data_IF_041548061457
#
_entry.id   IF_041548061457
#
_cell.length_a   1.000
_cell.length_b   1.000
_cell.length_c   1.000
_cell.angle_alpha   90.00
_cell.angle_beta   90.00
_cell.angle_gamma   90.00
#
_symmetry.space_group_name_H-M   'P 1'
#
loop_
_entity.id
_entity.type
_entity.pdbx_description
1 polymer ?
#
# COMPACT_ATOMS: atom_id res chain seq x y z
N UNK A 1 21.72 -31.24 -8.46
CA UNK A 1 20.27 -30.98 -7.99
C UNK A 1 19.96 -31.93 -6.76
N UNK A 2 19.92 -31.39 -5.80
CA UNK A 2 19.49 -32.34 -4.47
C UNK A 2 18.43 -31.51 -3.87
N UNK A 3 17.08 -32.61 -4.29
CA UNK A 3 16.09 -32.36 -3.80
C UNK A 3 16.41 -33.04 -2.13
N UNK A 4 16.42 -32.12 -1.15
CA UNK A 4 16.19 -32.31 0.37
C UNK A 4 14.88 -32.20 0.66
N UNK A 5 14.45 -34.06 0.94
CA UNK A 5 12.72 -34.13 1.74
C UNK A 5 13.47 -34.88 2.64
N UNK A 6 13.36 -34.82 3.99
CA UNK A 6 12.77 -35.34 5.47
C UNK A 6 12.83 -34.42 6.81
N UNK A 7 12.11 -34.76 7.46
CA UNK A 7 11.38 -35.75 8.44
C UNK A 7 10.78 -35.33 9.51
N UNK A 8 9.44 -36.22 9.54
CA UNK A 8 8.37 -36.06 11.37
C UNK A 8 7.73 -34.87 12.20
N UNK A 9 6.33 -34.80 11.79
CA UNK A 9 6.00 -34.36 12.81
C UNK A 9 6.04 -35.05 14.39
N UNK A 10 5.96 -34.79 15.25
CA UNK A 10 5.92 -35.21 16.12
C UNK A 10 4.98 -34.33 17.04
N UNK A 11 3.88 -35.36 17.29
CA UNK A 11 2.59 -35.00 18.19
C UNK A 11 2.64 -35.57 19.53
N UNK A 12 2.73 -34.69 19.95
CA UNK A 12 3.06 -34.76 21.88
C UNK A 12 1.51 -35.59 22.31
N UNK A 13 1.17 -36.74 22.61
CA UNK A 13 0.31 -37.63 22.60
C UNK A 13 -1.09 -36.96 22.94
N UNK A 14 -1.71 -36.75 21.79
CA UNK A 14 -3.41 -36.92 22.26
C UNK A 14 -3.91 -38.38 22.47
N UNK A 15 -4.48 -38.85 23.81
CA UNK A 15 -5.03 -40.23 24.15
C UNK A 15 -5.85 -40.83 23.37
N UNK A 16 -6.74 -40.60 22.14
CA UNK A 16 -7.06 -40.73 21.36
C UNK A 16 -7.15 -40.90 19.75
N UNK A 17 -5.70 -40.64 19.81
CA UNK A 17 -5.40 -40.86 17.91
C UNK A 17 -4.62 -42.31 17.49
N UNK A 18 -5.36 -42.97 16.48
CA UNK A 18 -4.77 -44.48 16.02
C UNK A 18 -3.71 -44.29 16.07
N UNK A 19 -2.85 -45.90 15.75
CA UNK A 19 -1.95 -45.62 15.58
C UNK A 19 -1.29 -45.25 13.88
N UNK A 20 -2.31 -45.58 13.18
CA UNK A 20 -2.33 -45.51 11.56
C UNK A 20 -2.54 -43.95 11.14
N UNK A 21 -3.15 -43.23 12.22
CA UNK A 21 -2.91 -41.43 12.06
C UNK A 21 -1.61 -41.09 12.29
N UNK A 22 -1.16 -41.85 13.28
CA UNK A 22 0.45 -41.42 13.88
C UNK A 22 1.93 -41.89 12.99
N UNK A 23 1.63 -42.80 11.98
CA UNK A 23 1.87 -43.22 11.32
C UNK A 23 2.05 -42.29 9.84
N UNK A 24 1.11 -41.88 9.32
CA UNK A 24 0.37 -40.69 8.45
C UNK A 24 1.10 -39.28 8.87
N UNK A 25 0.78 -38.93 10.12
CA UNK A 25 1.42 -37.20 10.52
C UNK A 25 2.85 -37.26 10.21
N UNK A 26 3.68 -38.50 10.65
CA UNK A 26 5.45 -38.93 10.49
C UNK A 26 5.61 -38.53 8.47
N UNK A 27 4.81 -38.63 7.83
CA UNK A 27 4.75 -38.25 6.27
C UNK A 27 4.02 -36.99 5.77
N UNK A 28 3.60 -36.23 6.33
CA UNK A 28 2.95 -34.61 6.34
C UNK A 28 4.33 -34.04 6.17
N UNK A 29 4.27 -33.53 4.59
CA UNK A 29 5.44 -32.61 3.87
C UNK A 29 5.40 -31.19 4.22
N UNK A 30 5.67 -30.37 5.36
CA UNK A 30 5.54 -29.53 5.49
C UNK A 30 7.31 -28.67 5.61
N UNK A 31 7.38 -28.23 4.49
CA UNK A 31 9.33 -27.95 4.35
C UNK A 31 9.19 -26.49 4.48
N UNK A 32 9.45 -26.31 5.86
CA UNK A 32 9.99 -25.04 6.43
C UNK A 32 11.13 -24.38 5.87
N UNK A 33 12.16 -23.84 4.58
CA UNK A 33 12.95 -23.52 4.25
C UNK A 33 13.54 -22.57 4.99
N UNK A 34 14.72 -22.61 5.90
CA UNK A 34 15.20 -20.82 6.53
C UNK A 34 16.43 -20.77 5.68
N UNK A 35 16.47 -19.34 4.70
CA UNK A 35 17.39 -19.16 4.36
C UNK A 35 18.36 -18.57 5.02
N UNK A 36 19.66 -18.41 5.63
CA UNK A 36 20.52 -17.36 5.55
C UNK A 36 21.94 -18.00 5.56
N UNK A 37 22.33 -17.79 4.52
CA UNK A 37 23.89 -17.89 3.44
C UNK A 37 24.19 -17.79 2.26
N UNK A 38 24.64 -17.08 1.71
CA UNK A 38 24.97 -17.56 -0.18
C UNK A 38 25.99 -18.48 -0.10
N UNK A 39 26.80 -18.55 0.81
CA UNK A 39 27.59 -19.70 0.79
C UNK A 39 27.83 -20.87 1.82
N UNK A 40 27.45 -21.93 1.67
CA UNK A 40 27.90 -22.90 2.53
C UNK A 40 26.85 -23.39 3.21
N UNK A 41 26.06 -25.01 3.07
CA UNK A 41 25.29 -25.59 3.82
C UNK A 41 24.28 -25.34 4.65
N UNK A 42 23.19 -26.30 3.94
CA UNK A 42 21.38 -27.07 4.42
C UNK A 42 21.84 -27.09 5.64
N UNK A 43 21.04 -26.42 6.46
CA UNK A 43 20.70 -26.88 8.08
C UNK A 43 19.55 -27.31 8.08
N UNK A 44 19.44 -28.57 8.18
CA UNK A 44 18.32 -29.85 8.45
C UNK A 44 18.27 -29.87 10.18
N UNK A 45 17.28 -29.09 10.23
CA UNK A 45 16.29 -28.70 11.59
C UNK A 45 15.08 -29.53 11.58
N UNK A 46 14.58 -30.18 12.98
CA UNK A 46 13.43 -31.07 12.86
C UNK A 46 12.68 -29.79 13.69
N UNK A 47 11.34 -29.89 12.82
CA UNK A 47 10.31 -28.77 13.25
C UNK A 47 9.48 -29.77 13.80
N UNK A 48 8.90 -29.76 15.05
CA UNK A 48 7.77 -30.46 15.60
C UNK A 48 6.48 -29.38 15.16
N UNK A 49 5.75 -29.59 14.28
CA UNK A 49 4.16 -28.90 13.97
C UNK A 49 3.33 -30.01 15.04
N UNK A 50 2.79 -28.97 15.85
CA UNK A 50 1.81 -29.22 16.99
C UNK A 50 0.28 -28.89 15.55
N UNK A 51 -0.42 -29.74 15.77
CA UNK A 51 -1.76 -29.53 15.29
C UNK A 51 -2.59 -29.82 15.98
N UNK A 52 -3.36 -28.56 16.66
CA UNK A 52 -4.01 -28.07 17.93
C UNK A 52 -5.52 -28.73 17.83
N UNK A 53 -6.24 -28.66 16.38
CA UNK A 53 -7.50 -29.32 16.43
C UNK A 53 -7.73 -29.31 15.14
N UNK A 54 -8.12 -30.84 14.75
CA UNK A 54 -8.27 -31.16 13.27
C UNK A 54 -9.75 -31.60 12.94
N UNK A 55 -10.49 -31.42 12.39
CA UNK A 55 -12.05 -32.43 12.37
C UNK A 55 -11.88 -33.83 11.29
N UNK A 56 -12.08 -34.74 12.19
CA UNK A 56 -12.51 -36.18 11.37
C UNK A 56 -13.50 -36.32 10.64
N UNK A 57 -14.79 -35.70 10.47
CA UNK A 57 -15.56 -35.95 9.48
C UNK A 57 -15.30 -35.82 8.13
N UNK A 58 -14.50 -34.98 7.56
CA UNK A 58 -13.79 -34.97 5.85
C UNK A 58 -12.87 -35.88 5.91
N UNK A 59 -12.94 -36.87 6.84
CA UNK A 59 -12.04 -38.14 5.77
C UNK A 59 -11.98 -38.81 4.58
N UNK A 60 -12.64 -38.12 3.59
CA UNK A 60 -13.17 -38.44 2.05
C UNK A 60 -12.34 -37.78 1.22
N UNK A 61 -10.57 -38.47 0.91
CA UNK A 61 -9.67 -38.08 0.12
C UNK A 61 -8.74 -36.93 0.67
N UNK A 62 -8.04 -37.88 1.76
CA UNK A 62 -7.08 -37.22 2.08
C UNK A 62 -6.50 -35.86 2.36
N UNK A 63 -7.41 -34.70 2.72
CA UNK A 63 -7.27 -33.71 2.47
C UNK A 63 -7.51 -33.15 4.19
N UNK A 64 -6.26 -32.40 4.83
CA UNK A 64 -6.24 -32.24 6.58
C UNK A 64 -6.99 -30.78 6.41
N UNK A 65 -8.17 -30.71 7.20
CA UNK A 65 -8.46 -29.64 7.63
C UNK A 65 -8.43 -29.11 9.17
N UNK A 66 -6.82 -28.59 8.98
CA UNK A 66 -6.46 -28.57 10.46
C UNK A 66 -6.57 -26.54 10.56
N UNK A 67 -7.31 -26.53 11.18
CA UNK A 67 -7.90 -24.98 12.09
C UNK A 67 -7.05 -24.19 12.45
N UNK A 68 -5.89 -24.58 13.76
CA UNK A 68 -5.15 -23.95 13.65
C UNK A 68 -3.52 -24.72 13.79
N UNK A 69 -2.95 -23.88 13.21
CA UNK A 69 -1.34 -24.81 13.12
C UNK A 69 -0.65 -23.76 14.30
N UNK A 70 0.50 -24.69 15.44
CA UNK A 70 1.45 -24.06 16.05
C UNK A 70 2.65 -24.57 15.76
N UNK A 71 3.55 -23.55 15.80
CA UNK A 71 5.02 -23.81 15.99
C UNK A 71 5.61 -24.12 16.89
N UNK A 72 6.40 -25.12 17.47
CA UNK A 72 7.01 -25.21 18.45
C UNK A 72 8.23 -23.63 19.29
N UNK A 73 7.99 -23.61 20.65
CA UNK A 73 8.45 -22.77 21.24
C UNK A 73 9.75 -23.08 21.57
N UNK A 74 10.26 -23.86 21.35
CA UNK A 74 12.07 -24.68 21.49
C UNK A 74 12.67 -24.15 20.59
N UNK A 75 12.36 -23.67 19.08
CA UNK A 75 12.96 -23.15 18.11
C UNK A 75 13.59 -21.29 17.89
N UNK A 76 14.84 -21.79 18.45
CA UNK A 76 15.46 -20.53 18.53
C UNK A 76 16.03 -20.17 17.37
N UNK A 77 16.00 -20.87 15.88
CA UNK A 77 17.18 -20.41 15.01
C UNK A 77 15.91 -20.38 13.74
N UNK A 78 14.85 -20.64 13.91
CA UNK A 78 13.78 -20.19 12.82
C UNK A 78 13.34 -18.74 12.65
N UNK A 79 14.49 -17.83 11.27
CA UNK A 79 14.42 -16.74 11.04
C UNK A 79 13.34 -16.56 10.09
N UNK A 80 12.97 -17.83 9.47
CA UNK A 80 12.08 -17.33 8.24
C UNK A 80 11.00 -18.15 7.97
N UNK A 81 10.01 -18.07 7.77
CA UNK A 81 9.00 -18.92 7.47
C UNK A 81 8.56 -18.54 5.84
N UNK A 82 8.55 -19.75 5.22
CA UNK A 82 8.49 -19.95 3.82
C UNK A 82 7.71 -20.88 3.29
N UNK A 83 6.88 -21.34 2.44
CA UNK A 83 6.08 -22.38 2.06
C UNK A 83 6.18 -22.55 0.66
N UNK A 84 7.10 -23.56 -0.41
CA UNK A 84 7.52 -23.50 -1.34
C UNK A 84 6.29 -23.38 -2.73
N UNK A 85 6.04 -22.49 -2.89
CA UNK A 85 4.72 -21.75 -3.46
C UNK A 85 4.70 -22.49 -5.01
N UNK A 86 5.64 -23.06 -5.76
CA UNK A 86 5.61 -23.20 -7.02
C UNK A 86 4.94 -24.58 -7.55
N UNK A 87 4.03 -25.43 -6.86
CA UNK A 87 3.23 -26.58 -7.77
C UNK A 87 2.19 -27.20 -6.85
N UNK A 88 1.75 -26.58 -6.02
CA UNK A 88 0.32 -26.98 -5.30
C UNK A 88 -0.63 -26.04 -5.16
N UNK A 89 -2.19 -26.27 -5.19
CA UNK A 89 -3.52 -25.90 -4.79
C UNK A 89 -3.36 -25.75 -3.27
N UNK A 90 -3.08 -24.89 -2.56
CA UNK A 90 -2.69 -24.36 -1.41
C UNK A 90 -3.78 -25.89 -0.24
N UNK A 91 -3.76 -26.30 0.04
CA UNK A 91 -4.06 -27.87 0.75
C UNK A 91 -5.34 -27.79 1.39
N UNK A 92 -5.01 -26.20 1.94
CA UNK A 92 -5.40 -26.62 3.57
C UNK A 92 -6.52 -25.36 3.72
N UNK A 93 -7.73 -24.85 3.04
CA UNK A 93 -8.40 -23.93 2.67
C UNK A 93 -9.58 -23.61 4.20
N UNK A 94 -8.80 -24.59 4.99
CA UNK A 94 -9.49 -24.30 6.82
C UNK A 94 -8.91 -23.94 7.46
N UNK A 95 -7.92 -23.79 7.73
CA UNK A 95 -6.55 -22.63 8.66
C UNK A 95 -7.84 -21.55 8.72
N UNK A 96 -7.46 -21.66 10.68
CA UNK A 96 -8.35 -20.38 11.23
C UNK A 96 -7.45 -19.26 11.99
N UNK A 97 -6.29 -20.01 12.40
CA UNK A 97 -5.33 -19.65 13.56
C UNK A 97 -3.67 -20.00 13.51
N UNK A 98 -2.91 -18.97 13.13
CA UNK A 98 -1.56 -19.53 13.00
C UNK A 98 -1.05 -19.04 14.43
N UNK A 99 -0.18 -20.05 15.07
CA UNK A 99 0.54 -19.20 16.36
C UNK A 99 2.17 -19.50 16.22
N UNK A 100 2.81 -18.54 15.86
CA UNK A 100 4.04 -18.24 15.47
C UNK A 100 4.84 -18.75 16.43
N UNK A 101 6.65 -18.83 16.48
CA UNK A 101 7.15 -18.91 17.32
C UNK A 101 7.86 -17.81 17.18
N UNK A 102 8.61 -17.24 18.59
CA UNK A 102 8.59 -16.06 18.75
C UNK A 102 9.67 -15.69 18.25
N UNK A 103 11.08 -16.79 17.90
CA UNK A 103 12.53 -16.31 17.03
C UNK A 103 11.91 -16.40 15.39
N UNK A 104 10.64 -16.13 14.70
CA UNK A 104 10.43 -15.98 13.22
C UNK A 104 10.59 -14.42 13.88
N UNK A 105 11.11 -13.75 12.36
CA UNK A 105 11.05 -12.40 12.16
C UNK A 105 10.99 -12.25 10.56
N UNK A 106 10.74 -12.98 9.83
CA UNK A 106 10.50 -13.39 8.58
C UNK A 106 9.16 -13.87 7.72
N UNK A 107 7.86 -13.45 7.06
CA UNK A 107 7.65 -14.15 5.93
C UNK A 107 7.65 -14.02 4.75
N UNK A 108 7.58 -15.39 4.00
CA UNK A 108 8.47 -15.40 2.59
C UNK A 108 7.44 -15.20 1.80
N UNK A 109 7.70 -15.10 0.44
CA UNK A 109 6.55 -15.40 -0.42
C UNK A 109 5.24 -16.17 -0.58
N UNK A 110 3.97 -15.43 -0.81
CA UNK A 110 2.93 -16.44 -0.15
C UNK A 110 2.95 -16.94 0.31
N UNK A 111 3.26 -16.96 1.55
CA UNK A 111 3.75 -17.77 2.61
C UNK A 111 1.90 -18.58 3.30
N UNK A 112 1.19 -17.39 3.01
CA UNK A 112 -0.14 -17.46 3.82
C UNK A 112 -1.24 -16.91 2.66
N UNK A 113 -0.97 -17.13 1.61
CA UNK A 113 -2.00 -16.48 0.14
C UNK A 113 -2.54 -17.33 0.15
N UNK A 114 -4.25 -17.26 -0.38
CA UNK A 114 -5.14 -17.95 -0.39
C UNK A 114 -5.81 -18.70 1.15
N UNK A 115 -5.20 -18.95 1.86
CA UNK A 115 -5.82 -19.22 3.71
C UNK A 115 -7.14 -17.75 3.80
N UNK A 116 -7.79 -17.88 3.09
CA UNK A 116 -9.05 -17.30 2.70
C UNK A 116 -10.02 -17.68 4.23
N UNK A 117 -9.94 -18.57 5.11
CA UNK A 117 -10.37 -18.33 6.44
C UNK A 117 -9.25 -17.97 7.79
N UNK A 118 -8.49 -17.73 7.56
CA UNK A 118 -7.33 -17.38 8.30
C UNK A 118 -7.41 -16.31 8.74
N UNK A 119 -7.94 -15.71 10.04
CA UNK A 119 -8.62 -15.05 11.47
C UNK A 119 -7.50 -14.19 11.74
N UNK A 120 -6.73 -15.29 12.25
CA UNK A 120 -5.76 -15.01 13.49
C UNK A 120 -4.23 -15.12 13.64
N UNK A 121 -3.34 -14.48 13.83
CA UNK A 121 -2.08 -14.65 13.19
C UNK A 121 -1.57 -13.70 14.30
N UNK A 122 -0.13 -13.51 15.06
CA UNK A 122 0.18 -12.46 15.80
C UNK A 122 1.65 -12.20 15.08
N UNK A 123 1.82 -11.09 14.58
CA UNK A 123 2.69 -10.36 14.05
C UNK A 123 3.75 -9.44 14.81
N UNK A 124 3.57 -9.35 15.75
CA UNK A 124 4.66 -8.46 16.52
C UNK A 124 5.90 -8.55 16.21
N UNK A 125 6.43 -9.72 15.88
CA UNK A 125 7.83 -9.72 16.19
C UNK A 125 8.13 -9.50 14.55
N UNK A 126 7.84 -9.31 13.27
CA UNK A 126 7.77 -9.59 12.15
C UNK A 126 8.34 -8.30 11.19
N UNK A 127 9.74 -8.20 11.05
CA UNK A 127 9.99 -7.34 10.70
C UNK A 127 10.46 -7.10 9.35
N UNK A 128 9.43 -8.45 8.38
CA UNK A 128 9.75 -8.36 6.96
C UNK A 128 8.91 -9.49 6.86
N UNK A 129 7.77 -8.62 5.30
CA UNK A 129 6.89 -9.69 5.17
C UNK A 129 6.91 -9.74 3.20
N UNK A 130 7.08 -11.00 2.79
CA UNK A 130 7.73 -10.84 1.27
C UNK A 130 5.91 -10.54 0.46
N UNK A 131 6.34 -10.71 -0.76
CA UNK A 131 5.18 -9.92 -1.78
C UNK A 131 4.15 -11.28 -1.62
N UNK A 132 3.17 -10.66 -1.12
CA UNK A 132 1.48 -11.49 -1.47
C UNK A 132 1.71 -12.28 -0.04
N UNK A 133 2.72 -12.47 0.80
CA UNK A 133 2.87 -13.02 2.15
C UNK A 133 0.94 -13.52 2.93
N UNK A 134 0.08 -12.66 2.61
CA UNK A 134 -1.27 -12.26 3.54
C UNK A 134 -2.50 -12.55 2.02
N UNK A 135 -2.05 -12.32 1.05
CA UNK A 135 -2.78 -12.50 0.13
C UNK A 135 -4.42 -12.99 0.01
N UNK A 136 -5.49 -12.76 -0.27
CA UNK A 136 -6.56 -13.46 0.03
C UNK A 136 -6.81 -14.11 1.21
N UNK A 137 -6.12 -13.46 2.30
CA UNK A 137 -6.87 -14.00 3.58
C UNK A 137 -7.97 -13.18 4.30
N UNK A 138 -8.64 -13.84 5.70
CA UNK A 138 -10.02 -13.22 6.71
C UNK A 138 -9.09 -12.70 7.51
N UNK A 139 -8.21 -12.16 7.50
CA UNK A 139 -7.29 -11.68 8.60
C UNK A 139 -8.13 -10.12 9.09
N UNK A 140 -9.15 -9.70 10.30
CA UNK A 140 -9.51 -8.41 10.47
C UNK A 140 -8.91 -7.25 11.00
N UNK A 141 -7.52 -7.39 11.17
CA UNK A 141 -6.48 -6.28 12.42
C UNK A 141 -5.24 -7.26 12.07
N UNK A 142 -4.21 -6.37 12.15
CA UNK A 142 -2.91 -6.85 12.25
C UNK A 142 -2.23 -5.72 13.34
N UNK A 143 -1.08 -5.98 14.05
CA UNK A 143 0.23 -5.63 14.35
C UNK A 143 1.21 -6.06 14.00
N UNK A 144 2.16 -4.79 13.09
CA UNK A 144 3.15 -5.11 12.85
C UNK A 144 4.04 -4.15 13.71
N UNK A 145 5.39 -4.29 13.90
CA UNK A 145 6.53 -3.44 13.79
C UNK A 145 6.63 -2.31 13.03
N UNK A 146 6.73 -1.06 13.51
CA UNK A 146 6.72 -0.32 12.59
C UNK A 146 8.21 0.20 12.00
N UNK A 147 9.39 -0.73 12.53
CA UNK A 147 10.26 -0.92 10.81
C UNK A 147 9.65 -2.06 10.17
N UNK A 148 8.72 -2.51 9.93
CA UNK A 148 8.47 -3.85 8.87
C UNK A 148 8.35 -3.44 7.94
N UNK A 149 8.93 -4.23 7.43
CA UNK A 149 9.34 -3.70 5.31
C UNK A 149 8.37 -4.83 4.35
N UNK A 150 7.46 -4.36 3.48
CA UNK A 150 6.66 -5.30 2.59
C UNK A 150 6.13 -5.07 1.74
N UNK A 151 5.64 -5.90 0.22
CA UNK A 151 5.45 -4.85 -0.76
C UNK A 151 3.62 -5.86 -1.42
N UNK A 152 3.00 -5.27 -1.12
CA UNK A 152 1.76 -6.39 -1.73
C UNK A 152 1.16 -7.33 -0.87
N UNK A 153 1.39 -7.10 0.68
CA UNK A 153 1.36 -8.26 1.28
C UNK A 153 0.30 -8.48 1.69
N UNK A 154 -1.08 -7.47 1.62
CA UNK A 154 -2.40 -7.88 2.19
C UNK A 154 -3.51 -7.86 0.92
N UNK A 155 -2.59 -8.12 -0.16
CA UNK A 155 -3.45 -7.95 -1.18
C UNK A 155 -4.70 -8.79 -1.59
N UNK A 156 -5.27 -8.64 -1.97
CA UNK A 156 -7.19 -9.03 -1.64
C UNK A 156 -7.60 -9.06 -0.12
N UNK A 157 -7.27 -8.89 0.98
CA UNK A 157 -8.11 -8.73 2.13
C UNK A 157 -9.15 -8.04 2.30
N UNK A 158 -9.79 -8.59 2.00
CA UNK A 158 -11.17 -7.76 1.88
C UNK A 158 -11.84 -7.51 3.78
N UNK A 159 -11.66 -8.31 4.54
CA UNK A 159 -12.05 -8.27 5.74
C UNK A 159 -10.78 -6.84 6.71
N UNK A 160 -9.59 -7.11 6.35
CA UNK A 160 -8.71 -6.37 6.50
C UNK A 160 -9.10 -5.14 7.05
N UNK A 161 -9.64 -4.41 8.03
CA UNK A 161 -10.41 -2.82 8.92
C UNK A 161 -9.24 -2.39 9.60
N UNK A 162 -7.97 -3.02 9.98
CA UNK A 162 -7.60 -2.16 10.88
C UNK A 162 -5.93 -2.83 10.58
N UNK A 163 -4.73 -1.83 10.59
CA UNK A 163 -3.41 -2.32 10.85
C UNK A 163 -3.03 -1.36 11.92
N UNK A 164 -2.31 -2.07 12.75
CA UNK A 164 -1.56 -1.10 13.65
C UNK A 164 -0.20 -1.20 13.80
N UNK A 165 0.69 0.09 13.48
CA UNK A 165 2.04 -0.16 13.70
C UNK A 165 2.83 0.35 15.17
N UNK A 166 3.36 -0.68 15.67
CA UNK A 166 4.01 -0.40 17.35
C UNK A 166 5.87 -0.15 16.94
N UNK A 167 5.79 0.72 17.25
CA UNK A 167 7.23 1.27 17.95
C UNK A 167 7.50 2.49 17.75
N UNK A 168 9.15 3.24 18.02
CA UNK A 168 9.48 4.54 18.06
C UNK A 168 10.05 4.96 16.44
N UNK A 169 9.84 5.18 15.20
CA UNK A 169 10.12 5.25 14.32
C UNK A 169 9.63 6.83 13.64
N UNK A 170 10.54 7.39 12.98
CA UNK A 170 9.89 8.95 11.90
C UNK A 170 9.29 8.35 10.90
N UNK A 171 9.64 7.25 10.77
CA UNK A 171 9.32 6.36 8.84
C UNK A 171 8.72 4.86 9.21
N UNK A 172 8.17 4.39 7.87
CA UNK A 172 7.11 3.16 8.09
C UNK A 172 7.48 2.77 6.45
N UNK A 173 7.30 1.48 6.48
CA UNK A 173 7.18 1.08 4.86
C UNK A 173 6.03 1.36 3.99
N UNK A 174 5.59 2.75 3.40
CA UNK A 174 4.67 2.38 2.35
C UNK A 174 3.92 1.42 1.63
N UNK A 175 5.42 0.34 1.33
CA UNK A 175 5.04 -0.66 0.11
C UNK A 175 3.94 -1.62 1.22
N UNK A 176 3.74 -1.53 2.21
CA UNK A 176 2.77 -2.51 3.72
C UNK A 176 1.65 -2.30 2.57
N UNK A 177 1.24 -0.88 2.21
CA UNK A 177 0.03 -0.59 1.75
C UNK A 177 -0.58 -0.84 0.48
N UNK A 178 0.60 -0.77 -0.54
CA UNK A 178 0.38 -1.22 -1.73
C UNK A 178 -0.66 -2.31 -1.78
N UNK A 179 -1.30 -2.05 -2.76
CA UNK A 179 -2.58 -3.20 -3.31
C UNK A 179 -4.09 -2.80 -2.91
N UNK A 180 -4.47 -2.09 -1.72
CA UNK A 180 -5.49 -1.52 -1.27
C UNK A 180 -6.36 -0.78 -2.34
N UNK A 181 -7.61 -0.84 -2.16
CA UNK A 181 -8.68 -0.07 -3.28
C UNK A 181 -9.32 0.78 -2.60
N UNK A 182 -8.86 0.14 -0.76
CA UNK A 182 -9.95 1.29 0.30
C UNK A 182 -9.19 0.61 1.50
N UNK A 183 -7.74 1.94 2.51
CA UNK A 183 -6.93 1.79 3.05
C UNK A 183 -8.08 1.01 4.38
N UNK A 184 -7.43 0.14 5.17
CA UNK A 184 -8.13 -0.23 6.46
C UNK A 184 -7.57 1.13 7.34
N UNK A 185 -7.91 1.25 8.43
CA UNK A 185 -7.68 1.93 9.50
C UNK A 185 -6.36 1.57 10.00
N UNK A 186 -5.55 2.84 10.00
CA UNK A 186 -3.97 3.37 10.08
C UNK A 186 -3.91 3.65 11.91
N UNK A 187 -3.08 2.90 12.51
CA UNK A 187 -2.86 3.68 13.80
C UNK A 187 -1.17 3.10 14.48
N UNK A 188 -0.94 3.71 15.42
CA UNK A 188 0.09 3.70 15.64
C UNK A 188 0.21 3.73 17.18
N UNK A 189 1.01 2.81 17.85
CA UNK A 189 1.23 2.63 19.24
C UNK A 189 2.50 2.83 19.39
N UNK A 190 2.88 3.76 20.61
CA UNK A 190 4.35 3.88 21.19
C UNK A 190 5.20 4.61 20.30
N UNK A 191 4.33 5.51 19.68
CA UNK A 191 5.22 6.64 18.71
C UNK A 191 4.76 7.92 18.78
N UNK A 192 5.62 8.58 19.74
CA UNK A 192 5.23 10.12 20.17
C UNK A 192 5.56 11.12 19.07
N UNK A 193 6.28 10.39 17.60
CA UNK A 193 7.17 11.35 16.26
C UNK A 193 5.76 11.75 15.98
N UNK A 194 4.88 10.34 15.43
CA UNK A 194 3.87 10.45 14.72
C UNK A 194 2.41 11.26 14.81
N UNK A 195 1.90 12.34 14.80
CA UNK A 195 0.94 12.92 15.11
C UNK A 195 -0.31 12.45 14.60
N UNK A 196 -1.02 11.92 15.08
CA UNK A 196 -2.68 11.57 15.07
C UNK A 196 -3.53 13.05 15.18
N UNK A 197 -3.33 13.76 14.19
CA UNK A 197 -4.34 15.09 14.23
C UNK A 197 -5.74 15.00 13.31
N UNK A 198 -6.46 13.83 14.27
CA UNK A 198 -7.78 14.29 13.50
C UNK A 198 -9.05 14.66 12.84
N UNK A 199 -8.01 14.18 11.63
CA UNK A 199 -8.75 14.46 10.17
C UNK A 199 -8.18 13.35 9.10
N UNK A 200 -8.09 12.48 9.75
CA UNK A 200 -8.21 11.19 8.72
C UNK A 200 -6.55 11.17 8.71
N UNK A 201 -5.77 9.94 8.93
CA UNK A 201 -4.61 10.13 9.22
C UNK A 201 -3.66 10.63 7.71
N UNK A 202 -3.18 12.32 8.15
CA UNK A 202 -2.05 13.01 7.53
C UNK A 202 -1.16 12.77 8.28
N UNK A 203 -0.25 11.95 7.28
CA UNK A 203 1.25 11.42 7.67
C UNK A 203 1.93 12.49 7.08
N UNK A 204 2.69 13.16 8.26
CA UNK A 204 3.30 14.41 8.43
C UNK A 204 4.93 13.55 8.94
N UNK A 205 6.36 13.76 6.79
CA UNK A 205 7.14 13.62 7.63
C UNK A 205 8.37 14.45 7.06
N UNK A 206 9.02 15.44 7.74
CA UNK A 206 9.79 16.48 6.73
C UNK A 206 9.18 17.27 5.88
N UNK A 207 8.23 17.95 6.67
CA UNK A 207 7.07 18.58 6.14
C UNK A 207 6.29 17.63 4.76
N UNK A 208 6.60 16.49 4.51
CA UNK A 208 5.73 15.71 3.63
C UNK A 208 4.64 15.27 3.56
N UNK A 209 3.38 15.53 3.31
CA UNK A 209 2.07 14.50 3.14
C UNK A 209 2.41 13.05 2.79
N UNK A 210 2.33 12.21 3.41
CA UNK A 210 2.19 10.81 2.87
C UNK A 210 1.40 10.05 2.52
N UNK A 211 0.16 9.86 3.10
CA UNK A 211 -1.06 9.80 3.37
C UNK A 211 -1.80 10.51 3.48
N UNK A 212 -3.40 10.67 3.04
CA UNK A 212 -4.69 10.62 3.45
C UNK A 212 -5.72 10.11 3.33
N UNK A 213 -5.91 9.59 4.37
CA UNK A 213 -6.90 8.69 4.48
C UNK A 213 -8.55 9.18 4.52
N UNK A 214 -9.41 8.95 3.57
CA UNK A 214 -10.60 9.43 3.52
C UNK A 214 -11.14 9.72 4.92
N UNK A 215 -11.91 10.90 4.90
CA UNK A 215 -12.70 10.63 6.26
C UNK A 215 -14.52 11.29 5.62
N UNK A 216 -14.96 11.71 6.72
CA UNK A 216 -16.43 12.49 6.15
C UNK A 216 -16.28 13.56 5.26
N UNK A 217 -15.21 14.45 5.62
CA UNK A 217 -15.22 15.94 5.09
C UNK A 217 -15.17 15.66 3.24
N UNK A 218 -15.86 16.56 3.06
CA UNK A 218 -16.02 16.66 1.42
C UNK A 218 -14.41 18.17 0.59
N UNK A 219 -13.75 18.39 2.04
CA UNK A 219 -12.94 19.62 1.88
C UNK A 219 -11.93 19.48 2.97
N UNK A 220 -10.56 19.63 2.34
CA UNK A 220 -8.95 19.25 3.41
C UNK A 220 -8.33 20.33 2.91
N UNK A 221 -8.03 21.27 3.81
CA UNK A 221 -7.30 21.61 4.43
C UNK A 221 -5.76 21.04 4.25
N UNK A 222 -4.60 21.16 3.36
CA UNK A 222 -3.41 20.45 3.91
C UNK A 222 -2.44 21.94 4.49
N UNK A 223 -1.80 21.26 5.97
CA UNK A 223 -1.48 22.12 6.52
C UNK A 223 -0.71 23.06 6.20
N UNK A 224 -0.68 24.08 6.64
CA UNK A 224 0.52 25.34 6.22
C UNK A 224 2.08 24.89 6.54
N UNK A 225 2.70 24.12 7.14
CA UNK A 225 3.95 23.21 7.25
C UNK A 225 4.01 22.35 6.75
N UNK A 226 3.31 21.88 5.40
CA UNK A 226 3.82 20.98 4.53
C UNK A 226 4.50 21.54 3.21
N UNK A 227 5.61 21.11 2.74
CA UNK A 227 6.24 21.79 1.41
C UNK A 227 6.16 20.38 0.31
N UNK A 228 5.71 19.49 0.74
CA UNK A 228 6.20 18.34 -0.20
C UNK A 228 4.38 17.63 -0.17
N UNK A 229 4.19 16.73 -1.01
CA UNK A 229 3.18 15.53 -0.88
C UNK A 229 3.92 14.55 -1.63
N UNK A 230 3.75 13.21 -0.70
CA UNK A 230 3.93 11.92 -1.92
C UNK A 230 3.11 11.59 -2.63
N UNK A 231 3.53 11.12 -4.01
CA UNK A 231 2.69 10.64 -5.17
C UNK A 231 1.21 9.32 -4.42
N UNK A 232 1.50 8.77 -3.28
CA UNK A 232 0.60 7.91 -3.07
C UNK A 232 -0.58 8.45 -1.72
N UNK A 233 -0.16 9.95 -1.40
CA UNK A 233 -1.06 10.54 -0.78
C UNK A 233 -2.56 10.64 -0.81
N UNK A 234 -2.92 10.27 -1.95
CA UNK A 234 -4.49 10.77 -2.79
C UNK A 234 -5.29 9.43 -3.08
N UNK A 235 -4.27 8.38 -3.35
CA UNK A 235 -4.34 7.16 -3.99
C UNK A 235 -5.22 6.66 -3.46
N UNK A 236 -6.02 6.69 -2.41
CA UNK A 236 -6.83 5.36 -1.54
C UNK A 236 -8.65 6.24 -1.43
N UNK A 237 -8.52 7.40 -1.87
CA UNK A 237 -9.78 8.36 -1.92
C UNK A 237 -11.19 7.47 -2.65
N UNK A 238 -12.53 7.22 -2.04
CA UNK A 238 -13.36 6.49 -2.24
C UNK A 238 -14.55 7.56 -2.53
N UNK A 239 -14.45 8.94 -2.15
CA UNK A 239 -15.37 10.12 -2.21
C UNK A 239 -14.33 11.17 -2.76
N UNK A 240 -15.88 11.99 -3.19
CA UNK A 240 -14.53 13.37 -3.66
C UNK A 240 -14.37 13.74 -2.91
N UNK A 241 -13.01 14.55 -3.28
CA UNK A 241 -12.61 15.67 -1.90
C UNK A 241 -12.10 17.01 -2.94
N UNK A 242 -12.51 18.14 -1.97
CA UNK A 242 -11.36 19.55 -2.71
C UNK A 242 -10.16 19.83 -1.25
N UNK A 243 -9.74 20.31 -2.02
CA UNK A 243 -8.55 20.14 -1.72
C UNK A 243 -7.45 21.85 -1.84
N UNK A 244 -7.70 22.37 -0.73
CA UNK A 244 -6.59 23.63 -0.50
C UNK A 244 -5.14 23.43 0.25
N UNK A 245 -4.49 24.07 -1.18
CA UNK A 245 -3.01 23.90 -0.93
C UNK A 245 -2.11 24.66 -0.38
N UNK A 246 -1.93 24.84 0.56
CA UNK A 246 -1.15 25.76 1.70
C UNK A 246 0.02 26.59 0.92
N UNK A 247 0.59 28.01 1.27
CA UNK A 247 1.59 28.54 0.20
C UNK A 247 2.72 28.23 0.38
N UNK A 248 3.21 27.63 1.21
CA UNK A 248 4.96 26.67 0.86
C UNK A 248 4.56 25.40 0.27
N UNK A 249 4.20 25.39 -0.16
CA UNK A 249 3.81 23.81 -0.73
C UNK A 249 4.95 23.72 -2.53
N UNK A 250 6.03 23.81 -2.26
CA UNK A 250 7.05 24.09 -3.35
C UNK A 250 7.41 23.11 -4.06
N UNK A 251 7.13 21.51 -3.75
CA UNK A 251 7.34 20.46 -4.22
C UNK A 251 5.97 19.88 -4.49
N UNK A 252 5.46 19.15 -6.03
CA UNK A 252 4.23 18.58 -6.06
C UNK A 252 4.84 17.95 -6.90
N UNK A 253 5.76 16.60 -6.67
CA UNK A 253 5.37 15.66 -7.89
C UNK A 253 3.96 14.69 -7.22
N UNK A 254 3.31 15.03 -8.61
CA UNK A 254 2.11 14.03 -9.41
C UNK A 254 1.97 12.89 -8.82
N UNK A 255 0.99 12.05 -8.63
CA UNK A 255 0.42 10.97 -8.12
C UNK A 255 1.51 10.22 -9.91
N UNK A 256 2.13 9.18 -9.58
CA UNK A 256 2.70 9.02 -10.77
C UNK A 256 1.74 7.79 -11.53
N UNK A 257 0.78 7.13 -10.60
CA UNK A 257 0.33 6.16 -11.01
C UNK A 257 -1.13 6.11 -9.68
N UNK A 258 -1.81 6.83 -10.40
CA UNK A 258 -3.22 6.32 -9.32
C UNK A 258 -4.64 7.42 -9.97
N UNK A 259 -5.56 6.80 -10.25
CA UNK A 259 -7.01 7.44 -9.79
C UNK A 259 -7.28 8.48 -8.58
N UNK A 260 -6.44 9.99 -8.29
CA UNK A 260 -7.49 10.64 -7.24
C UNK A 260 -9.25 10.56 -7.42
N UNK A 261 -9.79 10.62 -6.36
CA UNK A 261 -10.80 11.80 -6.19
C UNK A 261 -10.98 13.30 -6.01
N UNK A 262 -9.73 13.81 -6.20
CA UNK A 262 -10.08 15.09 -5.91
C UNK A 262 -10.86 15.89 -7.43
N UNK A 263 -11.82 16.84 -6.97
CA UNK A 263 -12.32 17.11 -7.88
C UNK A 263 -11.98 18.73 -7.80
N UNK A 264 -11.27 19.49 -6.94
CA UNK A 264 -11.46 20.77 -6.82
C UNK A 264 -10.37 20.81 -6.05
N UNK A 265 -9.56 22.08 -6.69
CA UNK A 265 -8.30 22.95 -5.86
C UNK A 265 -7.99 24.26 -5.46
N UNK A 266 -8.12 24.72 -4.33
CA UNK A 266 -8.09 25.96 -4.14
C UNK A 266 -5.92 26.21 -3.79
N UNK A 267 -5.41 26.56 -4.50
CA UNK A 267 -4.24 26.98 -4.59
C UNK A 267 -3.48 28.39 -3.78
N UNK A 268 -3.49 27.95 -2.94
CA UNK A 268 -2.70 29.88 -2.20
C UNK A 268 -1.79 29.85 -1.96
N UNK A 269 -0.55 30.23 -2.82
CA UNK A 269 0.88 30.02 -2.84
C UNK A 269 1.10 31.83 -3.01
N UNK A 270 1.90 32.12 -1.78
CA UNK A 270 2.55 33.38 -2.21
C UNK A 270 3.54 33.68 -2.50
N UNK A 271 4.43 32.63 -2.73
CA UNK A 271 5.57 32.61 -3.41
C UNK A 271 6.39 32.16 -4.53
N UNK A 272 5.27 31.13 -5.03
CA UNK A 272 5.73 30.10 -5.97
C UNK A 272 5.07 31.16 -7.57
N UNK A 273 6.79 31.17 -8.05
CA UNK A 273 6.99 31.11 -9.35
C UNK A 273 6.92 30.49 -10.26
N UNK A 274 7.01 29.10 -10.29
CA UNK A 274 6.95 27.90 -11.62
C UNK A 274 5.70 26.85 -10.28
N UNK A 275 4.85 25.88 -10.67
CA UNK A 275 3.88 24.93 -10.64
C UNK A 275 5.06 24.06 -10.95
N UNK A 276 5.34 22.96 -10.00
CA UNK A 276 6.39 21.86 -9.94
C UNK A 276 5.73 21.00 -11.21
N UNK A 277 6.75 20.27 -11.76
CA UNK A 277 6.46 19.31 -13.20
C UNK A 277 5.52 18.22 -12.27
N UNK A 278 4.58 17.94 -13.45
CA UNK A 278 3.80 16.71 -12.67
C UNK A 278 3.05 17.07 -11.60
N UNK A 279 2.94 18.36 -11.02
CA UNK A 279 1.56 18.83 -10.05
C UNK A 279 1.06 18.43 -10.46
N UNK A 280 -0.59 18.17 -9.52
CA UNK A 280 -1.72 17.53 -10.24
C UNK A 280 -1.92 16.63 -11.70
N UNK A 281 -0.99 15.86 -12.03
CA UNK A 281 -0.75 15.33 -13.19
C UNK A 281 -1.21 13.85 -12.58
N UNK A 282 -2.55 13.42 -13.57
CA UNK A 282 -3.18 12.24 -13.32
C UNK A 282 -4.35 12.02 -12.49
N UNK A 283 -4.36 13.93 -12.18
CA UNK A 283 -5.86 13.54 -10.94
C UNK A 283 -7.10 13.86 -12.25
N UNK A 284 -7.18 12.97 -12.87
CA UNK A 284 -8.35 12.30 -13.91
C UNK A 284 -9.62 13.04 -13.55
N UNK A 285 -10.15 12.97 -12.27
CA UNK A 285 -11.27 13.84 -11.07
C UNK A 285 -11.31 15.38 -11.35
N UNK A 286 -10.32 16.07 -11.49
CA UNK A 286 -10.28 17.27 -11.22
C UNK A 286 -10.91 17.92 -12.22
N UNK A 287 -12.27 19.47 -12.08
CA UNK A 287 -12.99 19.85 -12.34
C UNK A 287 -11.97 21.14 -12.55
N UNK A 288 -12.31 21.62 -11.08
CA UNK A 288 -12.07 23.41 -11.29
C UNK A 288 -10.44 23.34 -10.38
N UNK A 289 -10.06 24.45 -10.64
CA UNK A 289 -8.99 25.24 -9.77
C UNK A 289 -8.28 26.74 -9.63
N UNK A 290 -8.40 26.84 -8.64
CA UNK A 290 -8.37 28.48 -8.26
C UNK A 290 -7.74 28.74 -7.94
N UNK A 291 -6.57 29.37 -8.53
CA UNK A 291 -5.67 29.73 -8.08
C UNK A 291 -5.82 31.51 -7.57
N UNK A 292 -5.07 31.66 -6.30
CA UNK A 292 -4.93 32.91 -5.43
C UNK A 292 -3.38 33.59 -5.49
N UNK A 293 -2.95 32.90 -6.33
CA UNK A 293 -1.02 33.14 -6.45
C UNK A 293 -0.73 33.83 -7.92
N UNK A 294 0.37 34.38 -7.90
CA UNK A 294 1.05 34.44 -8.94
C UNK A 294 2.05 33.50 -9.74
N UNK A 295 1.40 32.57 -9.79
CA UNK A 295 2.31 31.54 -10.69
C UNK A 295 2.89 32.54 -12.00
N UNK A 296 3.91 32.27 -12.37
CA UNK A 296 4.20 32.87 -13.50
C UNK A 296 4.89 31.65 -14.56
N UNK A 297 4.79 30.42 -14.44
CA UNK A 297 5.35 29.38 -14.93
C UNK A 297 4.53 28.14 -14.70
N UNK A 298 3.98 27.41 -15.64
CA UNK A 298 3.57 25.82 -15.39
C UNK A 298 4.45 24.76 -15.67
N UNK A 299 5.19 23.71 -14.97
CA UNK A 299 5.80 22.80 -15.35
C UNK A 299 5.63 22.03 -16.29
N UNK A 300 6.29 21.24 -16.49
CA UNK A 300 6.55 20.39 -17.41
C UNK A 300 5.12 19.13 -16.97
N UNK A 301 4.34 18.97 -17.94
CA UNK A 301 2.94 17.69 -17.19
C UNK A 301 2.44 18.20 -16.19
N UNK A 302 2.22 19.36 -15.88
CA UNK A 302 1.47 19.80 -14.23
C UNK A 302 0.26 20.05 -14.69
N UNK A 303 -0.91 19.11 -15.39
CA UNK A 303 -2.24 19.28 -15.40
C UNK A 303 -2.45 18.16 -16.24
N UNK A 304 -1.22 17.26 -17.04
CA UNK A 304 -1.24 16.09 -17.52
C UNK A 304 -2.40 14.84 -17.26
N UNK A 305 -2.97 14.75 -18.19
CA UNK A 305 -4.38 13.43 -17.84
C UNK A 305 -5.10 14.57 -16.92
N UNK A 306 -5.70 15.35 -16.38
CA UNK A 306 -6.80 15.86 -15.77
C UNK A 306 -8.11 15.85 -16.84
N UNK A 307 -8.19 14.37 -16.71
CA UNK A 307 -9.26 14.32 -17.80
C UNK A 307 -10.97 14.93 -17.82
N UNK A 308 -11.46 15.26 -16.69
CA UNK A 308 -12.25 15.79 -16.16
C UNK A 308 -12.39 17.49 -16.02
N UNK A 309 -10.82 17.92 -16.18
CA UNK A 309 -11.00 19.54 -16.10
C UNK A 309 -11.20 20.42 -17.45
N UNK A 310 -12.38 20.84 -17.25
CA UNK A 310 -13.20 21.48 -18.24
C UNK A 310 -12.87 23.19 -18.71
N UNK A 311 -12.85 23.73 -17.39
CA UNK A 311 -11.64 25.06 -17.71
C UNK A 311 -11.04 25.56 -16.57
N UNK A 312 -9.86 26.12 -17.41
CA UNK A 312 -8.91 26.53 -16.28
C UNK A 312 -8.83 28.26 -16.32
N UNK A 313 -8.31 29.22 -15.54
CA UNK A 313 -8.36 30.49 -15.57
C UNK A 313 -6.42 30.57 -15.00
N UNK A 314 -6.25 30.92 -15.95
CA UNK A 314 -5.03 31.07 -15.80
C UNK A 314 -4.53 32.18 -14.61
N UNK A 315 -3.94 32.73 -14.11
CA UNK A 315 -2.96 33.86 -13.59
C UNK A 315 -2.42 34.29 -14.72
N UNK A 316 -1.28 35.90 -13.91
CA UNK A 316 -0.36 35.86 -15.23
C UNK A 316 1.10 35.25 -15.45
N UNK A 317 0.64 33.89 -15.82
CA UNK A 317 1.25 32.64 -16.54
C UNK A 317 2.28 33.45 -18.34
N UNK A 318 3.68 33.25 -17.79
CA UNK A 318 3.97 33.74 -18.96
C UNK A 318 4.53 32.28 -20.20
N UNK A 319 4.86 31.46 -18.74
CA UNK A 319 5.33 30.02 -19.63
C UNK A 319 4.60 28.88 -19.36
N UNK A 320 3.81 28.07 -20.32
CA UNK A 320 3.65 26.85 -20.71
C UNK A 320 4.11 26.25 -21.31
N UNK A 321 4.72 24.90 -20.06
CA UNK A 321 6.00 24.04 -20.34
C UNK A 321 5.37 23.12 -21.19
N UNK A 322 6.13 21.92 -21.69
CA UNK A 322 5.83 20.73 -22.38
C UNK A 322 4.81 19.51 -21.98
N UNK A 323 3.72 19.47 -22.34
CA UNK A 323 2.77 19.00 -22.13
C UNK A 323 1.81 18.89 -21.08
N UNK A 324 1.94 20.42 -20.89
CA UNK A 324 1.15 20.61 -19.42
C UNK A 324 0.19 20.59 -18.91
N UNK A 325 -0.85 20.73 -20.41
CA UNK A 325 -2.16 20.28 -20.08
C UNK A 325 -2.82 18.68 -20.83
N UNK A 326 -1.13 18.05 -21.40
CA UNK A 326 -1.59 16.69 -22.40
C UNK A 326 -2.40 15.77 -22.18
N UNK A 327 -3.43 15.54 -22.98
CA UNK A 327 -4.74 14.92 -22.13
C UNK A 327 -5.70 15.08 -21.63
N UNK A 328 -5.92 16.88 -21.67
CA UNK A 328 -7.26 16.72 -20.90
C UNK A 328 -8.84 17.11 -21.66
N UNK A 329 -8.94 16.05 -22.21
CA UNK A 329 -9.88 15.78 -23.13
C UNK A 329 -10.91 16.36 -22.83
N UNK A 330 -11.40 16.73 -21.98
CA UNK A 330 -13.08 17.59 -21.89
C UNK A 330 -12.50 18.95 -21.33
N UNK A 331 -11.52 19.38 -21.85
CA UNK A 331 -10.84 21.00 -21.59
C UNK A 331 -11.54 21.79 -22.42
N UNK A 332 -12.63 22.44 -22.13
CA UNK A 332 -13.23 23.41 -23.18
C UNK A 332 -12.52 24.95 -23.24
N UNK A 333 -12.14 25.21 -22.69
CA UNK A 333 -11.70 26.63 -22.72
C UNK A 333 -10.74 26.91 -21.72
N UNK A 334 -9.27 27.85 -22.26
CA UNK A 334 -8.42 28.38 -20.95
C UNK A 334 -8.49 29.46 -21.35
N UNK A 335 -8.05 30.38 -20.71
CA UNK A 335 -7.80 31.64 -20.17
C UNK A 335 -6.35 31.77 -19.98
N UNK A 336 -5.43 32.34 -20.96
CA UNK A 336 -3.70 32.61 -20.61
C UNK A 336 -3.78 34.12 -21.58
N UNK A 337 -3.90 35.00 -20.42
CA UNK A 337 -3.49 36.18 -20.51
C UNK A 337 -2.44 36.89 -20.55
N UNK A 338 -1.11 36.08 -20.53
CA UNK A 338 0.04 36.63 -20.35
C UNK A 338 1.14 35.73 -20.94
N UNK A 339 0.96 34.86 -21.59
CA UNK A 339 1.34 33.99 -22.18
C UNK A 339 2.33 33.74 -23.20
N UNK A 340 3.36 34.17 -23.17
CA UNK A 340 4.54 34.26 -24.20
C UNK A 340 5.40 32.63 -24.92
N UNK A 341 5.08 31.74 -24.23
CA UNK A 341 5.86 30.63 -24.42
C UNK A 341 4.90 29.25 -24.10
N UNK A 342 5.13 28.44 -25.01
CA UNK A 342 4.09 27.64 -24.99
C UNK A 342 5.01 26.05 -25.50
N UNK A 343 5.04 25.11 -25.08
CA UNK A 343 5.69 24.10 -24.74
C UNK A 343 4.90 23.34 -25.81
N UNK A 344 5.72 22.24 -26.06
CA UNK A 344 5.72 20.85 -27.03
C UNK A 344 4.75 20.14 -26.59
N UNK A 345 3.84 19.85 -27.41
CA UNK A 345 2.47 18.80 -26.68
C UNK A 345 1.70 19.91 -25.69
N UNK A 346 1.91 20.75 -25.59
CA UNK A 346 1.27 21.07 -23.91
C UNK A 346 -0.04 21.45 -24.11
N UNK A 347 -0.97 21.17 -24.73
CA UNK A 347 -2.56 21.05 -25.26
C UNK A 347 -2.64 19.73 -26.32
N UNK A 348 -1.66 18.96 -26.15
CA UNK A 348 -2.04 17.68 -27.22
C UNK A 348 -2.78 16.92 -26.59
N UNK A 349 -3.86 16.56 -27.63
CA UNK A 349 -5.46 15.31 -27.17
C UNK A 349 -6.13 16.30 -25.79
N UNK A 350 -5.89 17.32 -26.17
CA UNK A 350 -7.05 18.27 -25.65
C UNK A 350 -8.42 18.43 -26.59
N UNK A 351 -8.83 17.33 -26.90
CA UNK A 351 -10.32 17.10 -27.80
C UNK A 351 -11.42 18.00 -27.91
N UNK A 352 -11.83 18.14 -26.51
CA UNK A 352 -12.70 19.32 -26.49
C UNK A 352 -12.26 21.06 -26.65
N UNK A 353 -11.04 21.30 -26.91
CA UNK A 353 -10.40 22.84 -27.03
C UNK A 353 -11.13 23.14 -27.94
N UNK A 354 -11.70 24.51 -27.85
CA UNK A 354 -12.56 25.39 -28.66
C UNK A 354 -12.10 26.56 -28.65
N UNK A 355 -11.55 27.22 -27.52
CA UNK A 355 -11.53 28.66 -27.42
C UNK A 355 -10.26 28.74 -26.37
N UNK A 356 -9.09 29.11 -26.83
CA UNK A 356 -8.15 29.74 -26.04
C UNK A 356 -8.36 31.54 -26.21
N UNK A 357 -8.62 32.10 -24.82
CA UNK A 357 -8.28 33.45 -24.92
C UNK A 357 -6.82 34.20 -24.41
N UNK A 358 -6.27 34.76 -25.52
CA UNK A 358 -5.20 35.71 -25.28
C UNK A 358 -5.33 36.69 -25.33
N UNK A 359 -4.15 37.58 -24.73
CA UNK A 359 -3.93 38.88 -24.25
C UNK A 359 -4.56 39.53 -25.31
N UNK A 360 -5.54 40.97 -24.81
CA UNK A 360 -5.79 41.55 -25.86
C UNK A 360 -4.89 42.84 -26.50
N UNK A 361 -3.99 42.74 -26.65
CA UNK A 361 -2.90 43.32 -26.45
C UNK A 361 -1.40 42.46 -27.14
N UNK A 362 -1.94 42.04 -29.05
CA UNK A 362 -0.31 41.74 -29.22
C UNK A 362 0.13 43.28 -30.21
#
# INVERSE_FOLDING_TARGET
MLKCSLFAAHLTKSPTVSQDVQTFWNECRITITSYRDMNSYYYNGYTTLEVLDFDSSTMSDFRFDVKILKFSQTITNLVTLDFDSWQTPNPNKNLEEVILCPSITEIGYKCFSGYNKLKKINLENIHKLDRYAFDETSISSVTLPIDCTGEFVFLNCKNLKQITFDGERASFDLNLLKGFLKLPRISFTNNPLIAEKNYGIVWLQNNELSIYTETDINEFQIPDEIDSINTVAFSYLTKPLKVIVPPKLSDFMGVEYGETKITSIKYLSEDIYKLSDYAFAFWSKLQTVEFSSNIMALGYGSFGNCTELREINLPDVFAISDSAFYRCIKLEKISVPNVQVIGEYAFWHCDKLTSIEFPKEL
#
